data_IF_237804433161
#
_entry.id   IF_237804433161
#
_cell.length_a   1.000
_cell.length_b   1.000
_cell.length_c   1.000
_cell.angle_alpha   90.00
_cell.angle_beta   90.00
_cell.angle_gamma   90.00
#
_symmetry.space_group_name_H-M   'P 1'
#
loop_
_entity.id
_entity.type
_entity.pdbx_description
1 polymer ?
#
# COMPACT_ATOMS: atom_id res chain seq x y z
N UNK A 1 -9.68 -4.12 -3.72
CA UNK A 1 -10.06 -2.31 -3.56
C UNK A 1 -8.68 -2.03 -3.38
N UNK A 2 -7.80 -0.68 -4.39
CA UNK A 2 -6.55 -0.61 -4.07
C UNK A 2 -6.93 0.46 -3.22
N UNK A 3 -5.99 0.80 -2.23
CA UNK A 3 -5.96 1.63 -0.83
C UNK A 3 -6.51 3.68 -1.59
N UNK A 4 -7.12 4.14 -0.83
CA UNK A 4 -7.52 5.29 -1.64
C UNK A 4 -6.82 5.90 -0.55
N UNK A 5 -5.24 6.39 -1.41
CA UNK A 5 -4.06 6.80 -0.60
C UNK A 5 -3.89 8.53 -1.37
N UNK A 6 -3.23 9.48 0.14
CA UNK A 6 -2.86 10.91 0.03
C UNK A 6 -3.50 11.35 1.93
N UNK A 7 -2.97 12.29 1.93
CA UNK A 7 -2.93 12.89 3.44
C UNK A 7 -4.61 13.28 3.59
N UNK A 8 -4.64 11.96 4.84
CA UNK A 8 -6.17 12.09 5.71
C UNK A 8 -6.25 12.16 6.94
N UNK A 9 -7.69 12.44 7.32
CA UNK A 9 -8.20 12.53 8.67
C UNK A 9 -9.46 12.37 8.04
N UNK A 10 -9.93 11.25 8.77
CA UNK A 10 -11.10 11.24 8.25
C UNK A 10 -12.25 11.09 9.89
N UNK A 11 -12.99 11.37 10.36
CA UNK A 11 -14.04 11.59 11.46
C UNK A 11 -15.37 11.25 10.82
N UNK A 12 -15.95 9.76 11.68
CA UNK A 12 -16.96 9.14 10.84
C UNK A 12 -18.10 8.63 12.14
N UNK A 13 -19.34 8.35 11.79
CA UNK A 13 -20.28 7.95 12.44
C UNK A 13 -21.06 7.03 11.60
N UNK A 14 -21.84 6.09 12.29
CA UNK A 14 -23.16 5.41 11.99
C UNK A 14 -23.90 5.32 12.67
N UNK A 15 -24.18 6.44 13.97
CA UNK A 15 -25.39 6.12 14.38
C UNK A 15 -24.38 5.62 16.34
N UNK A 16 -24.29 4.83 16.25
CA UNK A 16 -23.45 3.53 17.33
C UNK A 16 -22.19 4.16 17.59
N UNK A 17 -21.73 3.91 16.78
CA UNK A 17 -19.76 4.28 16.60
C UNK A 17 -20.01 5.40 15.95
N UNK A 18 -18.83 6.57 16.66
CA UNK A 18 -18.33 7.49 16.23
C UNK A 18 -16.63 7.32 16.37
N UNK A 19 -15.91 7.71 15.09
CA UNK A 19 -14.88 7.50 14.78
C UNK A 19 -14.01 8.41 14.58
N UNK A 20 -12.61 8.13 14.13
CA UNK A 20 -11.54 8.60 13.64
C UNK A 20 -10.39 7.74 13.01
N UNK A 21 -10.04 8.41 12.05
CA UNK A 21 -8.40 7.31 11.53
C UNK A 21 -7.93 8.40 10.46
N UNK A 22 -6.34 7.83 10.62
CA UNK A 22 -5.70 8.25 9.80
C UNK A 22 -5.20 7.85 8.59
N UNK A 23 -4.30 8.65 7.35
CA UNK A 23 -4.21 7.78 6.52
C UNK A 23 -2.79 6.64 7.12
N UNK A 24 -2.52 5.83 6.14
CA UNK A 24 -1.63 5.11 6.48
C UNK A 24 -0.22 5.52 6.93
N UNK A 25 0.04 6.64 6.39
CA UNK A 25 1.54 7.79 7.00
C UNK A 25 1.20 8.19 7.89
N UNK A 26 -0.01 8.67 8.47
CA UNK A 26 -0.16 9.62 9.32
C UNK A 26 -0.08 11.38 8.91
N UNK A 27 -0.28 11.41 7.74
CA UNK A 27 0.08 13.04 7.37
C UNK A 27 -0.97 14.16 7.61
N UNK A 28 -1.41 13.87 8.62
CA UNK A 28 -2.66 15.24 9.14
C UNK A 28 -2.47 14.44 10.62
N UNK A 29 -2.61 15.68 11.06
CA UNK A 29 -2.46 15.57 13.09
C UNK A 29 -3.29 15.36 12.94
N UNK A 30 -4.11 14.62 13.83
CA UNK A 30 -4.82 13.81 14.87
C UNK A 30 -4.85 14.17 16.58
N UNK A 31 -5.42 14.84 17.21
CA UNK A 31 -4.84 15.10 18.94
C UNK A 31 -6.40 14.58 19.54
N UNK A 32 -6.63 14.25 20.85
CA UNK A 32 -8.03 13.40 21.15
C UNK A 32 -7.41 13.76 22.84
N UNK A 33 -8.58 13.99 23.20
CA UNK A 33 -8.52 14.24 24.87
C UNK A 33 -9.74 13.18 25.47
N UNK A 34 -9.54 12.42 26.46
CA UNK A 34 -10.55 11.29 27.08
C UNK A 34 -11.31 12.21 28.63
N UNK A 35 -12.36 12.51 28.88
CA UNK A 35 -12.18 12.92 30.32
C UNK A 35 -12.74 12.63 31.26
N UNK A 36 -12.73 12.84 32.52
CA UNK A 36 -13.48 12.07 33.62
C UNK A 36 -14.57 11.93 33.54
N UNK A 37 -15.10 13.30 33.24
CA UNK A 37 -16.74 13.60 32.81
C UNK A 37 -17.17 12.64 31.63
N UNK A 38 -16.44 11.70 31.04
CA UNK A 38 -17.09 10.67 30.14
C UNK A 38 -16.58 11.43 28.82
N UNK A 39 -16.36 12.66 28.77
CA UNK A 39 -16.20 13.14 27.43
C UNK A 39 -15.14 12.74 26.64
N UNK A 40 -15.54 12.33 25.10
CA UNK A 40 -14.37 12.50 23.89
C UNK A 40 -14.30 13.67 23.12
N UNK A 41 -13.09 14.38 22.85
CA UNK A 41 -12.80 15.18 21.83
C UNK A 41 -11.67 15.18 21.30
N UNK A 42 -11.59 15.15 20.08
CA UNK A 42 -10.85 14.93 19.15
C UNK A 42 -11.18 16.08 17.91
N UNK A 43 -9.53 16.61 17.29
CA UNK A 43 -9.47 18.02 16.63
C UNK A 43 -7.78 17.50 15.92
N UNK A 44 -7.52 18.52 15.28
CA UNK A 44 -6.12 18.65 14.50
C UNK A 44 -5.39 19.18 15.05
N UNK A 45 -5.67 19.66 16.22
CA UNK A 45 -5.35 20.95 17.07
C UNK A 45 -5.44 20.87 18.76
N UNK A 46 -5.02 20.92 19.44
CA UNK A 46 -4.82 21.03 20.81
C UNK A 46 -5.47 22.49 21.20
N UNK A 47 -6.61 22.63 22.47
CA UNK A 47 -6.94 23.91 22.82
C UNK A 47 -7.63 24.08 22.11
N UNK A 48 -8.87 23.72 21.05
CA UNK A 48 -9.73 23.93 20.43
C UNK A 48 -10.98 23.66 21.33
N UNK A 49 -10.92 23.39 22.50
CA UNK A 49 -11.93 23.15 23.47
C UNK A 49 -11.47 23.57 24.60
N UNK A 50 -11.75 24.44 25.82
CA UNK A 50 -11.55 24.25 27.00
C UNK A 50 -11.94 23.16 27.63
N UNK A 51 -10.83 22.11 28.39
CA UNK A 51 -11.38 21.18 29.29
C UNK A 51 -9.93 21.54 30.56
N UNK A 52 -10.77 21.51 31.59
CA UNK A 52 -10.11 21.98 33.45
C UNK A 52 -9.17 20.64 33.07
N UNK A 53 -7.91 20.52 33.58
CA UNK A 53 -6.76 19.96 33.51
C UNK A 53 -6.51 18.97 34.60
N UNK A 54 -8.10 19.03 35.59
CA UNK A 54 -8.24 18.07 36.42
C UNK A 54 -9.43 16.99 35.90
N UNK A 55 -10.20 17.68 34.63
CA UNK A 55 -11.07 16.11 34.06
C UNK A 55 -10.40 15.94 33.60
N UNK A 56 -9.11 16.06 32.57
CA UNK A 56 -8.60 15.16 32.01
C UNK A 56 -7.46 13.31 32.09
N UNK A 57 -8.69 13.05 31.95
CA UNK A 57 -8.42 11.39 31.88
C UNK A 57 -7.08 11.22 31.21
N UNK A 58 -7.00 11.27 29.53
CA UNK A 58 -6.20 10.91 28.87
C UNK A 58 -5.77 11.72 27.45
N UNK A 59 -4.65 11.96 27.30
CA UNK A 59 -4.62 12.84 26.51
C UNK A 59 -3.47 12.49 25.32
N UNK A 60 -4.02 12.06 23.83
CA UNK A 60 -3.17 11.52 23.03
C UNK A 60 -3.17 11.90 21.81
N UNK A 61 -2.54 10.97 20.89
CA UNK A 61 -2.68 11.43 19.61
C UNK A 61 -3.49 10.17 18.40
N UNK A 62 -4.20 10.27 17.35
CA UNK A 62 -3.58 9.98 16.22
C UNK A 62 -2.36 9.19 15.88
N UNK A 63 -1.63 8.00 15.81
CA UNK A 63 -0.96 7.92 14.91
C UNK A 63 -1.33 6.87 13.62
N UNK A 64 -0.27 6.34 12.51
CA UNK A 64 -0.66 5.73 11.23
C UNK A 64 -1.40 4.86 11.73
N UNK A 65 -2.19 4.45 11.40
CA UNK A 65 -3.29 3.01 10.78
C UNK A 65 -3.44 2.90 12.67
N UNK A 66 -3.85 3.96 13.08
CA UNK A 66 -4.32 3.35 14.48
C UNK A 66 -6.12 4.40 14.10
N UNK A 67 -7.24 3.50 14.70
CA UNK A 67 -8.31 4.10 14.69
C UNK A 67 -8.87 4.62 16.33
N UNK A 68 -9.55 5.57 16.65
CA UNK A 68 -9.69 6.04 17.42
C UNK A 68 -11.77 5.91 17.35
N UNK A 69 -12.40 4.94 18.52
CA UNK A 69 -13.77 4.59 18.19
C UNK A 69 -13.99 4.37 19.53
N UNK A 70 -15.20 5.42 19.56
CA UNK A 70 -16.28 5.15 20.97
C UNK A 70 -17.85 4.58 20.34
N UNK A 71 -18.06 3.75 21.05
CA UNK A 71 -19.50 2.77 21.44
C UNK A 71 -20.58 3.51 22.48
N UNK A 72 -21.34 4.07 21.36
CA UNK A 72 -22.68 4.45 22.61
C UNK A 72 -23.53 3.79 23.03
N UNK A 73 -23.32 2.34 22.42
CA UNK A 73 -24.19 1.37 23.20
C UNK A 73 -23.52 1.01 24.71
N UNK A 74 -21.94 0.25 24.52
CA UNK A 74 -21.12 0.44 25.16
C UNK A 74 -20.71 1.30 26.20
N UNK A 75 -21.04 2.62 25.98
CA UNK A 75 -20.64 3.82 26.79
C UNK A 75 -18.79 3.47 26.93
N UNK A 76 -18.31 3.10 25.57
CA UNK A 76 -16.89 2.83 26.10
C UNK A 76 -15.68 3.21 24.66
N UNK A 77 -14.52 3.96 24.99
CA UNK A 77 -13.78 3.82 23.53
C UNK A 77 -13.08 2.71 24.00
N UNK A 78 -13.11 2.16 22.44
CA UNK A 78 -12.91 0.95 21.84
C UNK A 78 -11.52 0.62 21.53
N UNK A 79 -10.46 -0.30 22.34
CA UNK A 79 -9.18 -0.45 21.71
C UNK A 79 -9.16 -1.17 20.41
N UNK A 80 -8.06 -0.19 19.89
CA UNK A 80 -7.54 -0.29 18.82
C UNK A 80 -7.13 -2.06 18.16
N UNK A 81 -6.58 -2.32 19.07
CA UNK A 81 -5.66 -3.65 18.91
C UNK A 81 -6.91 -4.68 19.00
N UNK A 82 -7.76 -4.70 19.79
CA UNK A 82 -8.81 -5.47 20.31
C UNK A 82 -9.76 -5.50 19.11
N UNK A 83 -10.54 -4.44 18.79
CA UNK A 83 -11.14 -4.49 17.34
C UNK A 83 -10.23 -5.04 16.20
N UNK A 84 -9.24 -4.57 15.95
CA UNK A 84 -8.28 -5.24 14.66
C UNK A 84 -8.42 -6.72 14.93
N UNK A 85 -8.16 -7.34 16.22
CA UNK A 85 -8.31 -8.78 16.69
C UNK A 85 -8.92 -9.24 16.22
N UNK A 86 -10.69 -8.69 16.50
CA UNK A 86 -11.50 -9.46 16.33
C UNK A 86 -11.91 -9.68 14.93
N UNK A 87 -11.39 -8.60 14.02
CA UNK A 87 -12.03 -8.44 13.03
C UNK A 87 -11.09 -9.42 11.71
N UNK A 88 -9.65 -9.69 12.18
CA UNK A 88 -8.57 -10.30 11.60
C UNK A 88 -8.96 -12.21 11.69
N UNK A 89 -9.34 -12.18 12.75
CA UNK A 89 -10.04 -13.56 13.25
C UNK A 89 -11.64 -14.08 12.64
N UNK A 90 -12.50 -12.75 12.13
CA UNK A 90 -13.69 -13.20 11.63
C UNK A 90 -13.96 -13.88 10.74
N UNK A 91 -12.37 -14.40 10.11
CA UNK A 91 -12.41 -15.47 8.93
C UNK A 91 -10.86 -15.99 8.28
N UNK A 92 -10.90 -17.65 8.14
CA UNK A 92 -9.49 -17.71 8.19
C UNK A 92 -8.54 -17.26 6.78
N UNK A 93 -8.39 -16.06 6.67
CA UNK A 93 -7.89 -14.91 5.55
C UNK A 93 -6.52 -15.56 5.29
N UNK A 94 -5.80 -16.42 6.35
CA UNK A 94 -4.57 -17.18 5.96
C UNK A 94 -4.62 -17.79 5.31
N UNK A 95 -5.72 -18.94 5.47
CA UNK A 95 -6.02 -20.19 4.35
C UNK A 95 -6.29 -19.61 3.43
N UNK A 96 -7.25 -18.73 2.88
CA UNK A 96 -7.79 -18.10 1.59
C UNK A 96 -6.45 -17.88 0.66
N UNK A 97 -5.84 -16.64 1.97
CA UNK A 97 -4.40 -16.45 0.93
C UNK A 97 -3.10 -17.47 0.14
N UNK A 98 -3.28 -18.73 1.30
CA UNK A 98 -2.45 -19.80 0.80
C UNK A 98 -3.06 -20.39 -0.10
N UNK A 99 -4.24 -20.70 -0.73
CA UNK A 99 -4.86 -21.61 -1.46
C UNK A 99 -5.07 -21.19 -2.85
N UNK A 100 -5.49 -19.37 -2.68
CA UNK A 100 -5.60 -18.95 -3.95
C UNK A 100 -4.89 -17.74 -4.57
N UNK A 101 -4.23 -17.75 -3.52
CA UNK A 101 -2.82 -17.05 -4.30
C UNK A 101 -2.05 -17.51 -4.61
N UNK A 102 -0.99 -17.12 -6.17
CA UNK A 102 -0.09 -18.11 -6.62
C UNK A 102 1.24 -16.96 -7.04
N UNK A 103 1.68 -16.91 -6.17
CA UNK A 103 3.21 -16.06 -6.32
C UNK A 103 3.52 -16.37 -7.79
N UNK A 104 4.35 -15.44 -8.40
CA UNK A 104 4.83 -15.24 -9.71
C UNK A 104 6.30 -16.43 -9.48
N UNK A 105 7.03 -15.43 -8.72
CA UNK A 105 7.88 -16.78 -8.53
C UNK A 105 7.93 -17.96 -8.16
N UNK A 106 7.21 -18.65 -7.50
CA UNK A 106 6.87 -20.05 -7.32
C UNK A 106 6.48 -20.72 -9.20
N UNK A 107 6.07 -19.66 -9.95
CA UNK A 107 5.69 -20.48 -11.45
C UNK A 107 6.53 -20.21 -11.99
N UNK A 108 7.83 -19.45 -11.73
CA UNK A 108 9.11 -19.59 -12.71
C UNK A 108 10.16 -20.70 -12.14
N UNK A 109 9.77 -20.88 -10.62
CA UNK A 109 10.76 -21.95 -10.22
C UNK A 109 10.14 -23.36 -10.80
N UNK A 110 9.14 -23.47 -10.62
CA UNK A 110 8.33 -24.50 -11.57
C UNK A 110 8.88 -25.27 -13.03
N UNK A 111 9.82 -23.97 -13.43
CA UNK A 111 10.26 -24.16 -14.97
C UNK A 111 11.33 -24.43 -14.46
N UNK A 112 12.26 -25.75 -15.15
CA UNK A 112 13.96 -25.95 -15.39
C UNK A 112 14.35 -24.94 -15.64
N UNK A 113 15.63 -24.88 -15.60
CA UNK A 113 15.94 -23.27 -15.43
C UNK A 113 16.92 -23.59 -17.23
N UNK A 114 17.14 -24.91 -17.72
CA UNK A 114 17.64 -25.11 -19.00
C UNK A 114 16.69 -24.53 -19.90
N UNK A 115 15.32 -24.78 -19.37
CA UNK A 115 13.52 -23.96 -20.31
C UNK A 115 13.67 -22.69 -20.38
N UNK A 116 14.14 -22.01 -19.45
CA UNK A 116 14.23 -20.94 -19.23
C UNK A 116 14.97 -19.72 -20.17
N UNK A 117 14.50 -20.43 -20.91
CA UNK A 117 15.76 -19.78 -22.18
C UNK A 117 15.04 -18.47 -22.96
N UNK A 118 15.89 -17.28 -22.55
CA UNK A 118 14.81 -15.94 -23.47
C UNK A 118 14.89 -16.25 -24.71
N UNK A 119 13.71 -16.15 -25.50
CA UNK A 119 13.49 -15.97 -26.72
C UNK A 119 14.70 -15.32 -27.81
N UNK A 120 14.80 -16.12 -28.43
CA UNK A 120 16.36 -15.61 -29.18
C UNK A 120 15.72 -14.60 -30.06
N UNK A 121 16.24 -13.39 -29.99
CA UNK A 121 16.02 -11.92 -30.91
C UNK A 121 16.75 -12.53 -31.79
N UNK A 122 16.03 -13.63 -33.41
CA UNK A 122 15.96 -13.27 -34.17
C UNK A 122 15.64 -12.23 -34.94
N UNK A 123 16.97 -10.80 -35.26
CA UNK A 123 16.41 -10.24 -36.35
C UNK A 123 15.87 -10.81 -37.55
N UNK A 124 14.40 -10.18 -37.61
CA UNK A 124 13.44 -10.69 -38.98
C UNK A 124 14.11 -10.31 -39.79
N UNK A 125 15.25 -11.72 -40.14
CA UNK A 125 16.29 -11.67 -41.53
C UNK A 125 14.86 -11.27 -42.69
N UNK A 126 15.15 -9.80 -42.94
CA UNK A 126 14.59 -9.33 -44.62
C UNK A 126 16.00 -10.21 -45.47
N UNK A 127 15.79 -11.56 -46.07
CA UNK A 127 16.19 -11.94 -47.02
C UNK A 127 17.23 -11.43 -47.73
N UNK A 128 18.17 -11.04 -46.95
CA UNK A 128 19.72 -10.39 -48.11
C UNK A 128 20.71 -11.86 -48.49
N UNK A 129 20.47 -11.39 -50.27
CA UNK A 129 21.33 -12.31 -50.54
C UNK A 129 22.74 -12.07 -50.08
N UNK A 130 23.41 -13.53 -49.48
CA UNK A 130 25.44 -13.22 -49.92
C UNK A 130 25.98 -12.58 -48.51
N UNK A 131 26.04 -13.51 -48.06
CA UNK A 131 27.64 -13.86 -47.65
C UNK A 131 28.72 -13.37 -46.88
N UNK A 132 28.39 -13.26 -45.82
CA UNK A 132 29.18 -13.01 -44.39
C UNK A 132 29.00 -13.48 -43.21
N UNK A 133 29.90 -14.80 -42.48
CA UNK A 133 29.28 -15.03 -41.54
C UNK A 133 29.20 -14.57 -39.98
N UNK A 134 29.91 -12.99 -40.28
CA UNK A 134 30.44 -12.61 -38.76
C UNK A 134 29.71 -11.80 -38.44
N UNK A 135 28.87 -10.99 -38.82
CA UNK A 135 28.25 -9.92 -38.57
C UNK A 135 26.42 -9.64 -37.92
N UNK A 136 26.45 -10.80 -37.45
CA UNK A 136 25.24 -10.59 -36.07
C UNK A 136 25.19 -9.95 -35.41
N UNK A 137 26.24 -9.06 -34.92
CA UNK A 137 26.77 -8.52 -33.72
C UNK A 137 25.99 -6.93 -33.74
N UNK A 138 25.15 -6.66 -33.23
CA UNK A 138 25.03 -5.13 -33.08
C UNK A 138 24.06 -4.55 -33.97
N UNK A 139 24.01 -4.68 -34.77
CA UNK A 139 23.39 -3.75 -35.67
C UNK A 139 22.20 -4.33 -36.08
N UNK A 140 21.77 -5.71 -35.62
CA UNK A 140 20.10 -6.31 -36.33
C UNK A 140 19.73 -5.70 -34.97
N UNK A 141 19.88 -5.27 -33.48
CA UNK A 141 18.80 -4.94 -32.61
C UNK A 141 19.16 -3.34 -32.29
N UNK A 142 19.80 -2.53 -33.01
CA UNK A 142 19.65 -1.30 -33.51
C UNK A 142 18.62 -0.88 -34.03
N UNK A 143 18.13 -1.15 -34.82
CA UNK A 143 16.50 -1.51 -35.44
C UNK A 143 15.46 -1.22 -34.48
N UNK A 144 15.06 -2.53 -34.08
CA UNK A 144 14.32 -2.21 -33.01
C UNK A 144 14.58 -1.92 -31.55
N UNK A 145 15.90 -1.17 -31.88
CA UNK A 145 16.21 0.15 -30.49
C UNK A 145 15.31 1.14 -30.70
N UNK A 146 15.82 1.81 -32.02
CA UNK A 146 15.53 2.86 -33.18
C UNK A 146 13.88 2.68 -32.76
N UNK A 147 13.37 2.13 -33.20
CA UNK A 147 11.92 1.90 -33.24
C UNK A 147 10.79 1.90 -32.12
N UNK A 148 11.57 1.88 -30.83
CA UNK A 148 10.86 1.55 -29.32
C UNK A 148 11.87 3.47 -29.21
N UNK A 149 12.06 3.95 -29.90
CA UNK A 149 12.69 5.49 -29.35
C UNK A 149 13.78 5.14 -28.38
N UNK A 150 14.93 4.70 -28.53
CA UNK A 150 16.15 4.48 -27.47
C UNK A 150 17.30 4.81 -28.48
N UNK A 151 17.11 6.19 -27.91
CA UNK A 151 19.11 6.75 -28.48
C UNK A 151 19.88 6.51 -27.58
N UNK A 152 21.44 6.44 -28.25
CA UNK A 152 22.52 6.39 -27.75
C UNK A 152 22.14 7.25 -26.27
N UNK A 153 22.01 8.49 -26.20
CA UNK A 153 22.44 8.88 -25.08
C UNK A 153 21.34 8.42 -23.85
N UNK A 154 20.43 8.01 -24.21
CA UNK A 154 19.62 7.16 -23.66
C UNK A 154 20.16 5.42 -22.82
N UNK A 155 21.30 5.64 -23.45
CA UNK A 155 21.68 3.64 -23.37
C UNK A 155 22.79 4.39 -22.39
N UNK A 156 23.56 5.34 -23.32
CA UNK A 156 24.82 5.15 -22.06
C UNK A 156 24.24 5.69 -20.50
N UNK A 157 23.42 6.68 -20.49
CA UNK A 157 22.68 7.30 -19.40
C UNK A 157 22.01 6.24 -18.00
N UNK A 158 21.74 5.22 -18.55
CA UNK A 158 21.49 4.31 -17.69
C UNK A 158 21.76 3.21 -16.91
#
# INVERSE_FOLDING_TARGET
MEPWDGPALVSFTDGRYLGATLDRNGLRPGRFYVTHSGRVIMGSEVGVVDVPPEDVLRKGRLNPGMMLLVDFENHTVVDDEALKAQYSKAHPYGEWLKKQKIPLKDIVESVPETDRVAPSISSSSLPRKNEDKDDVGINGILTPLKAFGYTVEALDML
#
